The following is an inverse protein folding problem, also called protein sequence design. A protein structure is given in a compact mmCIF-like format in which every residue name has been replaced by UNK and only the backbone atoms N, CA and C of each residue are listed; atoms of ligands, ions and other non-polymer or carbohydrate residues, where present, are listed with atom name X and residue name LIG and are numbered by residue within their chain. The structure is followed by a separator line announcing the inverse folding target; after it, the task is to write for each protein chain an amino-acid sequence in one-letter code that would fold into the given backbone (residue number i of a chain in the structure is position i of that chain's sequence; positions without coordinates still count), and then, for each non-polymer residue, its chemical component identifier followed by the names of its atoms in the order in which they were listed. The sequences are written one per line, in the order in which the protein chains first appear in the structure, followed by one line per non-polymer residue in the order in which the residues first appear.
data_IF_819389535783
#
_entry.id   IF_819389535783
#
_cell.length_a   1.000
_cell.length_b   1.000
_cell.length_c   1.000
_cell.angle_alpha   90.00
_cell.angle_beta   90.00
_cell.angle_gamma   90.00
#
_symmetry.space_group_name_H-M   'P 1'
#
loop_
_entity.id
_entity.type
_entity.pdbx_description
1 polymer ?
#
# COMPACT_ATOMS: atom_id res chain seq x y z
N UNK A 1 -10.96 -8.84 -4.17
CA UNK A 1 -11.90 -7.63 -3.91
C UNK A 1 -13.06 -7.66 -3.81
N UNK A 2 -13.39 -6.53 -2.56
CA UNK A 2 -14.49 -6.79 -1.52
C UNK A 2 -15.01 -5.19 -2.56
N UNK A 3 -16.44 -5.27 -3.22
CA UNK A 3 -17.37 -4.44 -3.65
C UNK A 3 -17.53 -3.30 -2.73
N UNK A 4 -18.06 -3.63 -1.31
CA UNK A 4 -18.28 -2.40 -0.33
C UNK A 4 -17.09 -1.97 -0.10
N UNK A 5 -16.07 -2.70 -0.11
CA UNK A 5 -14.87 -2.01 0.36
C UNK A 5 -14.14 -1.03 -0.72
N UNK A 6 -14.68 -1.36 -1.89
CA UNK A 6 -13.88 -0.49 -3.05
C UNK A 6 -14.87 0.60 -2.63
N UNK A 7 -16.41 0.50 -2.69
CA UNK A 7 -17.25 2.18 -2.75
C UNK A 7 -16.76 2.79 -1.28
N UNK A 8 -16.51 2.30 -0.46
CA UNK A 8 -16.03 2.56 0.97
C UNK A 8 -14.88 3.43 0.72
N UNK A 9 -13.92 2.75 -0.06
CA UNK A 9 -12.77 3.29 -0.10
C UNK A 9 -12.27 4.41 -0.74
N UNK A 10 -13.26 4.42 -1.75
CA UNK A 10 -13.56 5.71 -3.16
C UNK A 10 -13.87 7.10 -2.20
N UNK A 11 -14.94 6.62 -1.55
CA UNK A 11 -16.02 7.66 -0.70
C UNK A 11 -15.46 8.21 0.09
N UNK A 12 -14.77 7.72 1.03
CA UNK A 12 -13.60 8.65 2.25
C UNK A 12 -12.89 9.43 1.68
N UNK A 13 -12.44 8.86 0.50
CA UNK A 13 -11.35 10.41 -0.36
C UNK A 13 -11.90 10.93 -0.89
N UNK A 14 -12.08 12.61 -0.43
CA UNK A 14 -13.14 13.51 -1.06
C UNK A 14 -12.52 13.47 -2.63
N UNK A 15 -10.86 13.75 -3.03
CA UNK A 15 -10.74 13.57 -3.93
C UNK A 15 -11.27 12.64 -5.09
N UNK A 16 -11.74 11.33 -4.40
CA UNK A 16 -11.92 10.33 -5.60
C UNK A 16 -13.70 10.14 -5.53
N UNK A 17 -14.12 11.03 -4.64
CA UNK A 17 -15.61 10.84 -4.05
C UNK A 17 -15.78 12.28 -5.62
N UNK A 18 -15.23 13.27 -5.78
CA UNK A 18 -15.53 14.35 -6.68
C UNK A 18 -15.78 14.07 -7.63
N UNK A 19 -14.65 12.41 -8.43
CA UNK A 19 -14.48 12.86 -9.53
C UNK A 19 -15.54 12.29 -10.49
N UNK A 20 -15.63 12.60 -11.75
CA UNK A 20 -16.26 12.33 -12.48
C UNK A 20 -16.17 11.33 -13.93
N UNK A 21 -15.13 11.47 -13.94
CA UNK A 21 -14.51 10.47 -14.88
C UNK A 21 -13.46 9.32 -14.69
N UNK A 22 -13.31 8.51 -14.98
CA UNK A 22 -12.95 7.01 -14.89
C UNK A 22 -11.60 7.32 -15.10
N UNK A 23 -10.54 8.28 -16.15
CA UNK A 23 -9.64 8.81 -15.95
C UNK A 23 -9.24 9.42 -14.42
N UNK A 24 -9.78 10.25 -14.01
CA UNK A 24 -9.66 11.52 -12.68
C UNK A 24 -9.76 10.23 -11.70
N UNK A 25 -10.86 9.68 -11.51
CA UNK A 25 -11.05 8.22 -10.09
C UNK A 25 -9.77 7.76 -10.22
N UNK A 26 -9.53 6.99 -11.60
CA UNK A 26 -7.80 6.19 -11.34
C UNK A 26 -6.85 6.75 -10.85
N UNK A 27 -6.80 8.12 -11.31
CA UNK A 27 -5.78 8.72 -10.76
C UNK A 27 -5.38 9.34 -9.32
N UNK A 28 -6.53 9.58 -9.14
CA UNK A 28 -7.22 9.75 -7.44
C UNK A 28 -7.25 8.78 -6.61
N UNK A 29 -6.94 7.46 -7.22
CA UNK A 29 -7.16 6.13 -6.44
C UNK A 29 -5.75 5.78 -6.42
N UNK A 30 -4.99 5.69 -7.68
CA UNK A 30 -3.63 6.11 -7.20
C UNK A 30 -2.79 6.87 -6.42
N UNK A 31 -3.43 7.83 -6.33
CA UNK A 31 -2.72 8.97 -5.50
C UNK A 31 -3.18 8.37 -3.77
N UNK A 32 -4.36 8.01 -3.66
CA UNK A 32 -4.89 7.45 -2.83
C UNK A 32 -3.88 6.33 -1.95
N UNK A 33 -3.62 5.45 -2.92
CA UNK A 33 -2.72 4.60 -2.32
C UNK A 33 -1.49 4.54 -2.60
N UNK A 34 -1.15 5.33 -2.98
CA UNK A 34 0.47 6.17 -2.56
C UNK A 34 0.76 6.89 -1.17
N UNK A 35 -0.39 7.35 -0.92
CA UNK A 35 -0.54 7.99 0.48
C UNK A 35 -0.75 6.93 1.39
N UNK A 36 -1.65 6.01 1.17
CA UNK A 36 -1.69 4.94 2.52
C UNK A 36 -0.29 4.17 2.61
N UNK A 37 0.39 3.56 1.46
CA UNK A 37 1.56 3.23 1.06
C UNK A 37 3.10 3.72 2.29
N UNK A 38 2.94 5.13 2.14
CA UNK A 38 3.97 5.61 2.52
C UNK A 38 3.23 5.89 4.03
N UNK A 39 2.31 6.26 4.39
CA UNK A 39 1.68 6.07 6.32
C UNK A 39 1.81 4.74 6.61
N UNK A 40 1.78 3.62 6.04
CA UNK A 40 2.21 2.19 6.87
C UNK A 40 3.78 2.16 7.07
N UNK A 41 4.61 2.62 5.83
CA UNK A 41 6.25 2.85 5.74
C UNK A 41 6.31 3.57 7.39
N UNK A 42 5.59 4.52 7.42
CA UNK A 42 5.92 5.37 8.74
C UNK A 42 5.79 4.99 9.93
N UNK A 43 4.13 3.84 9.73
CA UNK A 43 3.97 3.58 11.23
C UNK A 43 4.97 2.52 11.19
N UNK A 44 5.45 1.66 10.36
CA UNK A 44 6.23 0.43 10.67
C UNK A 44 7.62 1.18 11.57
N UNK A 45 8.38 1.88 10.52
CA UNK A 45 9.47 2.76 11.40
C UNK A 45 8.96 3.12 12.31
N UNK A 46 8.19 3.96 12.85
CA UNK A 46 7.87 4.00 14.47
C UNK A 46 7.71 2.86 15.15
N UNK A 47 7.04 1.87 14.83
CA UNK A 47 6.97 0.95 15.68
C UNK A 47 8.61 0.12 16.10
N UNK A 48 9.59 0.03 14.63
CA UNK A 48 10.44 -0.31 14.75
C UNK A 48 11.66 0.68 15.21
N UNK A 49 11.75 1.75 15.98
CA UNK A 49 12.34 2.70 16.76
C UNK A 49 11.33 2.76 18.28
N UNK A 50 10.55 2.32 18.61
CA UNK A 50 10.29 2.53 19.81
C UNK A 50 10.79 1.30 20.83
N UNK A 51 11.53 0.46 19.77
CA UNK A 51 12.54 -0.93 21.10
C UNK A 51 11.78 -1.36 21.40
N UNK A 52 10.54 -1.80 21.33
CA UNK A 52 9.44 -2.50 22.09
C UNK A 52 9.31 -4.44 20.82
N UNK A 53 9.94 -4.35 19.80
CA UNK A 53 9.60 -5.50 19.15
C UNK A 53 10.74 -6.08 19.46
N UNK A 54 10.28 -7.40 19.66
CA UNK A 54 11.28 -8.23 19.08
C UNK A 54 12.37 -8.47 18.22
N UNK A 55 13.66 -9.28 18.41
CA UNK A 55 14.22 -9.23 17.27
C UNK A 55 13.59 -9.65 16.08
N UNK A 56 12.72 -11.04 16.14
CA UNK A 56 11.86 -11.34 15.09
C UNK A 56 11.05 -10.21 13.67
N UNK A 57 10.63 -9.64 14.95
CA UNK A 57 9.28 -8.26 14.61
C UNK A 57 10.76 -7.49 14.08
N UNK A 58 11.27 -6.70 14.57
CA UNK A 58 12.09 -5.72 13.96
C UNK A 58 12.76 -6.20 12.37
N UNK A 59 13.28 -7.50 12.17
CA UNK A 59 13.41 -8.15 10.99
C UNK A 59 12.56 -7.80 10.45
N UNK A 60 11.14 -8.44 10.04
CA UNK A 60 10.02 -7.99 9.35
C UNK A 60 9.23 -6.89 9.28
N UNK A 61 9.43 -5.94 10.68
CA UNK A 61 9.69 -4.65 10.25
C UNK A 61 10.22 -3.65 9.06
N UNK A 62 11.93 -4.10 9.01
CA UNK A 62 12.77 -3.69 8.37
C UNK A 62 12.25 -4.46 6.82
N UNK A 63 12.09 -5.57 6.37
CA UNK A 63 11.66 -5.89 5.59
C UNK A 63 10.77 -5.38 4.69
N UNK A 64 9.24 -5.10 5.29
CA UNK A 64 7.74 -4.52 5.31
C UNK A 64 8.05 -3.44 4.63
N UNK A 65 9.14 -2.34 5.41
CA UNK A 65 9.23 -0.47 5.11
C UNK A 65 10.17 -1.19 3.73
N UNK A 66 10.78 -1.91 3.42
CA UNK A 66 11.79 -2.18 1.69
C UNK A 66 10.30 -2.70 1.28
N UNK A 67 9.81 -2.80 1.48
CA UNK A 67 8.45 -3.56 0.11
C UNK A 67 7.47 -2.62 -0.03
N UNK A 68 6.79 -1.38 1.09
CA UNK A 68 6.16 -0.69 0.66
C UNK A 68 6.87 1.11 0.24
N UNK A 69 8.31 0.89 0.64
CA UNK A 69 8.86 1.88 -0.72
C UNK A 69 9.07 1.33 -1.85
N UNK A 70 8.77 0.08 -2.22
CA UNK A 70 9.10 -0.38 -3.40
C UNK A 70 7.52 -0.40 -4.08
N UNK A 71 6.40 -0.62 -3.33
CA UNK A 71 5.10 -0.52 -3.76
C UNK A 71 4.75 1.61 -4.18
N UNK A 72 5.42 1.94 -3.18
CA UNK A 72 5.16 3.80 -3.47
C UNK A 72 5.54 4.17 -4.82
N UNK A 73 7.18 3.17 -5.02
CA UNK A 73 8.09 3.58 -6.22
C UNK A 73 6.82 3.28 -7.58
N UNK A 74 6.32 2.01 -7.33
CA UNK A 74 6.06 1.19 -8.56
C UNK A 74 4.70 2.01 -8.88
N UNK A 75 3.34 2.92 -7.54
CA UNK A 75 2.58 3.49 -7.78
C UNK A 75 3.09 4.92 -8.74
N UNK A 76 3.77 5.50 -8.27
CA UNK A 76 4.26 7.10 -8.87
C UNK A 76 4.75 6.63 -10.56
N UNK A 77 5.05 5.11 -10.91
CA UNK A 77 5.55 4.70 -12.26
C UNK A 77 4.05 5.04 -13.06
N UNK A 78 3.03 3.93 -11.96
CA UNK A 78 2.00 3.81 -12.71
C UNK A 78 1.30 5.49 -12.76
N UNK A 79 1.43 6.18 -11.67
CA UNK A 79 0.91 7.32 -12.12
C UNK A 79 1.17 8.51 -13.15
N UNK A 80 2.43 8.03 -13.84
CA UNK A 80 3.08 8.83 -15.05
C UNK A 80 2.69 8.65 -16.02
N UNK A 81 2.31 7.15 -16.11
CA UNK A 81 2.08 5.66 -17.32
C UNK A 81 0.68 6.19 -17.67
N UNK A 82 -0.19 6.39 -16.06
CA UNK A 82 -1.84 6.74 -16.62
C UNK A 82 -2.01 8.32 -17.03
N UNK A 83 -1.15 9.00 -16.72
CA UNK A 83 -1.14 10.51 -17.03
C UNK A 83 -1.00 10.33 -18.65
N UNK A 84 0.07 9.78 -19.07
CA UNK A 84 0.36 9.78 -20.38
C UNK A 84 -0.45 9.37 -21.35
N UNK A 85 -1.70 8.33 -20.72
CA UNK A 85 -2.41 7.08 -21.22
C UNK A 85 -1.58 5.65 -21.71
N UNK A 86 -0.92 5.38 -21.41
CA UNK A 86 -0.20 3.94 -21.58
C UNK A 86 -0.91 3.11 -19.85
N UNK A 87 -1.92 3.04 -20.61
CA UNK A 87 -2.65 2.24 -18.96
C UNK A 87 -2.29 0.48 -18.97
N UNK A 88 -2.02 0.09 -20.26
CA UNK A 88 -1.16 -1.31 -20.45
C UNK A 88 -0.06 -0.99 -19.25
N UNK A 89 1.25 -0.15 -19.35
CA UNK A 89 2.36 -0.36 -18.08
C UNK A 89 1.56 0.45 -17.02
N UNK A 90 0.40 1.54 -16.91
CA UNK A 90 0.11 1.71 -15.59
C UNK A 90 -0.52 0.56 -14.78
N UNK A 91 -1.42 -0.63 -15.37
CA UNK A 91 -1.83 -1.76 -14.54
C UNK A 91 -0.54 -2.26 -14.65
N UNK A 92 0.82 -2.52 -14.86
CA UNK A 92 1.80 -3.68 -14.48
C UNK A 92 2.25 -3.36 -13.52
N UNK A 93 2.49 -1.86 -13.25
CA UNK A 93 2.60 -0.97 -12.15
C UNK A 93 1.69 -1.06 -11.05
N UNK A 94 1.02 -1.04 -11.15
CA UNK A 94 0.10 -0.96 -10.02
C UNK A 94 -0.04 -2.52 -9.38
N UNK A 95 -0.01 -3.44 -10.31
CA UNK A 95 -0.06 -4.95 -9.75
C UNK A 95 1.13 -4.94 -8.99
N UNK A 96 2.20 -4.50 -9.41
CA UNK A 96 3.28 -4.72 -8.78
C UNK A 96 3.24 -4.21 -7.18
N UNK A 97 2.63 -3.02 -6.85
CA UNK A 97 2.43 -2.50 -5.75
C UNK A 97 1.44 -2.89 -5.23
N UNK A 98 -0.02 -3.91 -5.48
CA UNK A 98 -0.58 -4.23 -5.04
C UNK A 98 -0.78 -5.60 -3.71
N UNK A 99 0.18 -6.63 -3.97
CA UNK A 99 0.74 -7.32 -3.48
C UNK A 99 1.61 -6.88 -2.06
N UNK A 100 1.78 -5.72 -2.20
CA UNK A 100 3.11 -5.35 -0.86
C UNK A 100 2.28 -5.62 0.61
N UNK A 101 0.95 -5.50 0.99
CA UNK A 101 -0.08 -5.54 2.28
C UNK A 101 0.33 -7.39 2.75
N UNK A 102 0.24 -8.28 1.21
CA UNK A 102 0.02 -9.31 1.73
C UNK A 102 1.65 -10.22 1.71
N UNK A 103 2.52 -9.73 1.07
CA UNK A 103 3.91 -10.07 1.08
C UNK A 103 4.33 -9.68 2.65
N UNK A 104 3.71 -8.14 3.23
CA UNK A 104 4.42 -7.80 4.80
C UNK A 104 3.88 -9.03 5.17
N UNK A 105 2.94 -9.17 5.34
CA UNK A 105 2.02 -10.35 5.94
C UNK A 105 2.69 -11.92 6.24
N UNK A 106 3.10 -12.19 4.97
CA UNK A 106 3.99 -13.64 4.77
C UNK A 106 5.44 -13.51 5.55
N UNK A 107 6.03 -12.07 5.09
CA UNK A 107 6.69 -11.47 6.46
C UNK A 107 6.77 -12.01 7.21
N UNK A 108 5.91 -11.57 8.02
CA UNK A 108 5.82 -11.55 9.20
C UNK A 108 5.72 -13.35 9.81
N UNK A 109 5.03 -13.85 8.54
CA UNK A 109 5.19 -15.34 9.23
C UNK A 109 6.00 -16.29 9.00
N UNK A 110 6.39 -16.07 8.38
CA UNK A 110 8.10 -16.73 7.74
C UNK A 110 8.82 -16.60 8.71
N UNK A 111 9.18 -14.79 9.62
CA UNK A 111 9.92 -14.47 10.20
C UNK A 111 9.36 -15.12 11.25
N UNK A 112 10.34 -16.43 12.00
CA UNK A 112 9.59 -16.59 13.26
C UNK A 112 8.07 -16.51 13.71
N UNK A 113 7.33 -17.05 13.02
CA UNK A 113 6.43 -16.83 13.22
C UNK A 113 5.11 -15.54 13.86
N UNK A 114 6.24 -14.41 14.07
CA UNK A 114 5.69 -12.67 14.61
C UNK A 114 4.13 -12.49 14.46
N UNK A 115 3.67 -12.18 14.88
CA UNK A 115 2.31 -11.44 14.60
C UNK A 115 2.84 -10.73 14.22
N UNK A 116 2.16 -10.16 13.48
CA UNK A 116 2.23 -8.78 12.65
C UNK A 116 1.67 -7.73 13.48
N UNK A 117 2.87 -6.70 13.49
CA UNK A 117 2.55 -5.74 14.11
C UNK A 117 2.00 -4.30 13.56
N UNK A 118 1.56 -4.46 12.25
CA UNK A 118 0.95 -3.42 10.94
C UNK A 118 -0.55 -4.26 10.56
N UNK A 119 -1.00 -5.28 11.09
CA UNK A 119 -1.91 -5.83 10.65
C UNK A 119 -3.19 -5.05 9.87
N UNK A 120 -3.58 -4.03 10.47
CA UNK A 120 -4.77 -3.43 10.58
C UNK A 120 -4.33 -2.20 9.67
N UNK A 121 -3.11 -2.07 9.57
CA UNK A 121 -2.44 -1.13 8.00
C UNK A 121 -2.61 -1.81 6.87
N UNK A 122 -2.66 -3.20 6.99
CA UNK A 122 -2.22 -4.37 5.87
C UNK A 122 -3.73 -4.12 5.47
N UNK A 123 -4.53 -4.49 6.35
CA UNK A 123 -5.65 -4.45 5.72
C UNK A 123 -6.60 -3.30 5.13
N UNK A 124 -5.77 -1.96 5.36
CA UNK A 124 -6.27 -0.33 4.45
C UNK A 124 -6.35 -0.94 3.06
N UNK A 125 -6.08 -2.14 2.49
CA UNK A 125 -5.81 -2.30 1.04
C UNK A 125 -6.59 -3.66 1.04
N UNK A 126 -7.40 -4.10 1.51
CA UNK A 126 -8.08 -5.65 1.23
C UNK A 126 -10.19 -5.46 1.47
#
# INVERSE_FOLDING_TARGET
MNYEFCIKSLESNPHCKSETSIKGLVIASMKNAAFNTINVERIAKTILNERKASPGNKAALHECIEVYKDANSSLNKALTNAKSHDYRIANEDLMAAFDAPRICEDIFKQIKKAKSLIRDENNLFQ
#
